data_IF_013891810450
#
_entry.id   IF_013891810450
#
_cell.length_a   1.000
_cell.length_b   1.000
_cell.length_c   1.000
_cell.angle_alpha   90.00
_cell.angle_beta   90.00
_cell.angle_gamma   90.00
#
_symmetry.space_group_name_H-M   'P 1'
#
loop_
_entity.id
_entity.type
_entity.pdbx_description
1 polymer ?
#
# COMPACT_ATOMS: atom_id res chain seq x y z
N UNK A 1 23.98 -18.10 8.36
CA UNK A 1 25.02 -17.32 8.56
C UNK A 1 23.72 -16.19 8.54
N UNK A 2 23.71 -15.32 9.78
CA UNK A 2 23.14 -14.17 9.96
C UNK A 2 23.94 -12.71 9.36
N UNK A 3 23.11 -11.74 8.70
CA UNK A 3 23.78 -10.93 8.25
C UNK A 3 23.83 -9.68 9.25
N UNK A 4 23.79 -10.01 10.39
CA UNK A 4 24.35 -9.24 11.55
C UNK A 4 25.67 -9.45 11.36
N UNK A 5 26.60 -10.49 10.78
CA UNK A 5 27.88 -11.00 10.98
C UNK A 5 29.12 -9.81 10.36
N UNK A 6 28.66 -9.62 9.23
CA UNK A 6 28.97 -8.75 8.00
C UNK A 6 28.78 -7.28 8.44
N UNK A 7 28.17 -7.00 9.27
CA UNK A 7 28.42 -5.37 9.80
C UNK A 7 29.24 -4.57 10.75
N UNK A 8 29.80 -5.72 11.84
CA UNK A 8 30.68 -5.23 12.93
C UNK A 8 32.04 -5.18 12.23
N UNK A 9 32.39 -5.31 10.91
CA UNK A 9 33.92 -6.00 10.38
C UNK A 9 33.98 -4.36 9.53
N UNK A 10 33.21 -3.57 9.65
CA UNK A 10 33.42 -2.06 8.68
C UNK A 10 33.98 -0.93 9.64
N UNK A 11 34.67 -0.77 10.20
CA UNK A 11 34.65 0.54 11.34
C UNK A 11 34.63 2.05 10.90
N UNK A 12 34.18 2.39 9.79
CA UNK A 12 33.57 3.21 9.00
C UNK A 12 32.39 4.19 8.88
N UNK A 13 31.26 3.22 9.21
CA UNK A 13 29.99 3.63 9.41
C UNK A 13 29.64 4.12 10.88
N UNK A 14 29.32 5.30 11.44
CA UNK A 14 28.84 6.20 12.21
C UNK A 14 27.20 5.36 12.78
N UNK A 15 26.95 5.22 13.49
CA UNK A 15 25.73 4.43 14.11
C UNK A 15 24.38 5.22 13.33
N UNK A 16 24.65 6.80 13.29
CA UNK A 16 23.76 7.67 12.33
C UNK A 16 23.06 6.82 10.79
N UNK A 17 24.53 6.75 10.07
CA UNK A 17 24.63 5.82 8.98
C UNK A 17 23.84 4.68 9.32
N UNK A 18 24.45 3.50 10.41
CA UNK A 18 24.07 2.54 10.46
C UNK A 18 21.99 2.56 10.46
N UNK A 19 21.31 3.26 11.21
CA UNK A 19 20.15 4.00 11.40
C UNK A 19 19.47 3.99 10.02
N UNK A 20 20.57 4.59 9.09
CA UNK A 20 19.77 5.70 7.67
C UNK A 20 19.59 4.12 6.60
N UNK A 21 20.72 3.45 6.87
CA UNK A 21 20.95 1.85 6.16
C UNK A 21 19.74 0.66 6.59
N UNK A 22 19.26 1.09 7.91
CA UNK A 22 18.59 0.30 8.87
C UNK A 22 16.98 0.71 7.84
N UNK A 23 16.58 1.78 7.85
CA UNK A 23 15.55 2.38 7.47
C UNK A 23 15.28 2.28 5.54
N UNK A 24 16.61 2.34 5.15
CA UNK A 24 16.53 2.52 3.63
C UNK A 24 16.18 0.50 3.38
N UNK A 25 16.70 -0.46 3.96
CA UNK A 25 16.62 -2.05 4.13
C UNK A 25 14.83 -2.19 4.33
N UNK A 26 14.60 -1.63 5.08
CA UNK A 26 13.22 -1.88 6.11
C UNK A 26 12.26 -1.69 4.87
N UNK A 27 12.39 -0.49 4.04
CA UNK A 27 11.76 0.29 3.39
C UNK A 27 11.75 -0.79 2.22
N UNK A 28 13.16 -0.95 1.27
CA UNK A 28 12.77 -1.78 0.70
C UNK A 28 12.70 -3.15 0.54
N UNK A 29 12.74 -3.55 1.54
CA UNK A 29 12.10 -5.28 2.38
C UNK A 29 10.59 -5.15 2.12
N UNK A 30 9.90 -4.23 2.83
CA UNK A 30 8.88 -4.13 2.80
C UNK A 30 8.11 -3.83 1.52
N UNK A 31 8.90 -2.80 0.44
CA UNK A 31 8.35 -2.79 -0.72
C UNK A 31 8.69 -4.43 -1.61
N UNK A 32 9.43 -5.27 -1.01
CA UNK A 32 9.36 -6.63 -1.51
C UNK A 32 8.56 -7.83 -0.39
N UNK A 33 7.98 -7.51 0.44
CA UNK A 33 7.71 -8.50 0.66
C UNK A 33 5.71 -9.42 0.37
N UNK A 34 5.84 -8.56 -0.73
CA UNK A 34 4.86 -9.43 -1.79
C UNK A 34 5.22 -10.50 -2.54
N UNK A 35 6.37 -10.49 -2.62
CA UNK A 35 6.81 -11.97 -2.99
C UNK A 35 6.51 -13.46 -2.26
N UNK A 36 6.07 -14.43 -2.90
CA UNK A 36 5.33 -15.62 -2.34
C UNK A 36 6.94 -16.54 -1.41
N UNK A 37 7.06 -15.71 -0.49
CA UNK A 37 8.00 -16.33 0.48
C UNK A 37 7.48 -17.64 1.03
N UNK A 38 7.91 -18.55 0.57
CA UNK A 38 7.37 -19.74 1.44
C UNK A 38 8.66 -20.14 2.22
N UNK A 39 8.19 -20.64 3.99
CA UNK A 39 8.92 -20.72 4.73
C UNK A 39 8.89 -22.43 5.08
N UNK A 40 10.10 -23.17 4.81
CA UNK A 40 10.34 -24.18 5.17
C UNK A 40 10.96 -24.52 6.94
N UNK A 41 9.26 -24.98 7.39
CA UNK A 41 9.41 -25.28 8.90
C UNK A 41 10.35 -26.29 9.14
N UNK A 42 11.54 -26.00 10.25
CA UNK A 42 12.83 -26.43 10.77
C UNK A 42 12.67 -27.71 11.28
N UNK A 43 11.20 -28.06 12.20
CA UNK A 43 11.03 -29.15 12.44
C UNK A 43 10.27 -30.19 11.86
N UNK A 44 9.64 -29.64 11.03
CA UNK A 44 8.91 -30.50 9.95
C UNK A 44 9.38 -31.05 8.54
N UNK A 45 10.31 -29.80 8.10
CA UNK A 45 10.74 -30.08 6.93
C UNK A 45 9.61 -29.36 5.63
N UNK A 46 8.69 -29.05 6.00
CA UNK A 46 7.32 -28.70 5.13
C UNK A 46 7.10 -27.36 4.66
N UNK A 47 7.15 -27.00 3.11
CA UNK A 47 6.64 -25.91 2.86
C UNK A 47 5.42 -25.42 3.46
N UNK A 48 5.40 -24.30 4.47
CA UNK A 48 4.19 -23.41 4.69
C UNK A 48 4.08 -22.26 4.50
N UNK A 49 2.93 -21.51 4.91
CA UNK A 49 2.48 -20.45 4.63
C UNK A 49 3.49 -19.44 6.06
N UNK A 50 3.94 -18.25 5.55
CA UNK A 50 4.29 -17.63 6.76
C UNK A 50 3.17 -17.38 7.95
N UNK A 51 2.70 -17.22 8.93
CA UNK A 51 1.65 -16.69 9.50
C UNK A 51 1.69 -15.57 9.20
N UNK A 52 0.39 -15.32 8.80
CA UNK A 52 -0.26 -14.01 8.49
C UNK A 52 -0.56 -13.37 9.96
N UNK A 53 0.41 -12.39 10.77
CA UNK A 53 0.00 -11.75 11.37
C UNK A 53 0.08 -10.53 10.82
N UNK A 54 -1.65 -10.69 11.16
CA UNK A 54 -2.60 -9.62 11.29
C UNK A 54 -2.46 -7.67 11.81
N UNK A 55 -0.96 -7.60 11.41
CA UNK A 55 -0.42 -5.99 11.86
C UNK A 55 -0.03 -6.03 10.07
N UNK A 56 -0.58 -5.68 9.21
CA UNK A 56 -0.37 -5.18 7.86
C UNK A 56 0.19 -3.64 7.88
N UNK A 57 1.70 -3.92 9.14
CA UNK A 57 2.51 -2.91 9.00
C UNK A 57 3.19 -2.14 7.33
N UNK A 58 2.77 -2.97 6.27
CA UNK A 58 3.29 -2.64 5.52
C UNK A 58 4.33 -2.12 4.93
N UNK A 59 5.13 -3.44 6.03
CA UNK A 59 6.74 -2.63 5.94
C UNK A 59 7.31 -1.99 6.86
N UNK A 60 6.25 -1.40 7.92
CA UNK A 60 6.37 -0.50 8.63
C UNK A 60 6.24 1.19 8.41
N UNK A 61 5.36 0.88 7.19
CA UNK A 61 5.26 2.37 6.42
C UNK A 61 3.50 2.70 6.55
N UNK A 62 2.81 1.83 7.91
CA UNK A 62 1.90 2.08 8.29
C UNK A 62 1.66 1.86 9.60
N UNK A 63 0.90 2.75 10.69
CA UNK A 63 0.43 2.36 11.94
C UNK A 63 -1.25 2.16 12.09
N UNK A 64 -1.55 1.05 12.03
CA UNK A 64 -3.13 0.72 12.40
C UNK A 64 -3.54 1.08 13.02
N UNK A 65 -4.89 2.14 12.96
CA UNK A 65 -5.31 2.95 13.56
C UNK A 65 -6.98 2.30 14.35
N UNK A 66 -6.98 1.11 13.71
CA UNK A 66 -8.47 0.18 13.88
C UNK A 66 -9.47 -0.20 12.94
N UNK A 67 -10.97 -0.39 12.93
CA UNK A 67 -11.94 -0.48 11.85
C UNK A 67 -12.85 0.02 11.83
N UNK A 68 -13.55 0.40 10.22
CA UNK A 68 -15.00 0.86 11.06
C UNK A 68 -15.72 0.73 9.74
N UNK A 69 -16.69 0.45 10.19
CA UNK A 69 -17.88 -0.15 9.03
C UNK A 69 -18.58 1.17 8.25
N UNK A 70 -18.33 0.84 7.18
CA UNK A 70 -19.01 1.71 5.88
C UNK A 70 -19.24 1.10 4.41
N UNK A 71 -20.30 1.73 3.51
CA UNK A 71 -20.78 0.86 2.62
C UNK A 71 -20.86 -0.53 2.59
N UNK A 72 -21.31 -0.90 3.49
CA UNK A 72 -21.34 -2.50 3.90
C UNK A 72 -20.40 -3.02 4.00
N UNK A 73 -18.93 -2.54 4.32
CA UNK A 73 -17.65 -3.31 4.33
C UNK A 73 -17.23 -2.95 5.50
N UNK A 74 -16.32 -3.60 5.87
CA UNK A 74 -15.55 -3.32 6.82
C UNK A 74 -13.91 -2.79 6.36
N UNK A 75 -13.46 -1.32 6.91
CA UNK A 75 -12.36 -1.07 6.57
C UNK A 75 -11.61 -0.67 7.11
N UNK A 76 -10.23 -1.36 6.85
CA UNK A 76 -8.42 -1.17 7.78
C UNK A 76 -8.53 0.65 8.02
N UNK A 77 -8.11 0.68 9.32
CA UNK A 77 -7.93 2.14 9.14
C UNK A 77 -6.33 2.16 9.48
N UNK A 78 -5.91 3.16 8.58
CA UNK A 78 -4.02 3.64 8.56
C UNK A 78 -3.73 4.51 8.91
N UNK A 79 -2.54 4.63 9.06
CA UNK A 79 -2.11 6.21 9.50
C UNK A 79 -0.67 6.17 9.15
N UNK A 80 0.09 7.72 8.72
CA UNK A 80 1.59 7.24 8.36
C UNK A 80 2.47 7.02 9.88
N UNK A 81 3.19 7.00 9.94
CA UNK A 81 4.20 6.51 11.22
C UNK A 81 5.03 8.39 10.95
N UNK A 82 5.56 8.34 12.40
CA UNK A 82 6.36 9.40 12.93
C UNK A 82 7.17 10.14 11.83
N UNK A 83 8.23 9.41 11.24
CA UNK A 83 8.86 9.96 10.21
C UNK A 83 8.54 10.27 9.16
N UNK A 84 7.44 10.22 8.92
CA UNK A 84 6.61 11.35 7.25
C UNK A 84 6.60 12.31 7.94
N UNK A 85 6.89 13.42 8.19
CA UNK A 85 7.56 14.74 8.60
C UNK A 85 6.27 15.72 7.94
N UNK A 86 5.34 15.34 6.61
CA UNK A 86 4.05 16.08 6.15
C UNK A 86 3.94 14.86 5.02
N UNK A 87 2.85 14.35 5.65
CA UNK A 87 2.02 12.92 4.04
C UNK A 87 1.12 13.74 4.03
N UNK A 88 0.89 13.52 2.67
CA UNK A 88 0.04 14.03 1.72
C UNK A 88 -1.79 13.19 2.46
N UNK A 89 -1.81 12.90 2.85
CA UNK A 89 -2.79 12.01 3.78
C UNK A 89 -2.80 11.51 5.20
N UNK A 90 -3.17 11.84 6.10
CA UNK A 90 -3.21 11.65 7.32
C UNK A 90 -3.93 9.84 7.44
N UNK A 91 -4.95 10.12 7.06
CA UNK A 91 -5.30 8.75 7.38
C UNK A 91 -5.86 7.86 5.87
N UNK A 92 -5.62 6.65 5.77
CA UNK A 92 -6.18 5.84 4.56
C UNK A 92 -7.19 4.39 4.86
N UNK A 93 -8.16 4.53 3.76
CA UNK A 93 -9.42 3.60 4.41
C UNK A 93 -8.68 2.54 3.34
N UNK A 94 -8.41 1.35 4.12
CA UNK A 94 -7.83 -0.02 3.39
C UNK A 94 -9.07 -0.86 3.36
N UNK A 95 -9.29 -1.97 2.26
CA UNK A 95 -9.94 -2.17 2.03
C UNK A 95 -9.39 -4.06 1.00
N UNK A 96 -8.80 -5.24 1.23
CA UNK A 96 -8.40 -5.52 0.29
C UNK A 96 -9.35 -5.72 -0.61
N UNK A 97 -10.43 -6.35 -0.43
CA UNK A 97 -11.24 -6.30 -2.05
C UNK A 97 -11.74 -5.71 -2.59
N UNK A 98 -11.85 -4.22 -1.98
CA UNK A 98 -12.18 -2.81 -2.57
C UNK A 98 -10.86 -2.44 -3.32
N UNK A 99 -9.83 -2.68 -3.11
CA UNK A 99 -8.35 -2.91 -3.56
C UNK A 99 -8.24 -3.53 -5.06
N UNK A 100 -8.29 -4.70 -4.51
CA UNK A 100 -7.96 -5.35 -5.49
C UNK A 100 -9.20 -4.74 -7.03
N UNK A 101 -10.40 -4.71 -6.94
CA UNK A 101 -11.24 -4.54 -7.81
C UNK A 101 -10.55 -3.68 -8.45
N UNK A 102 -10.20 -2.58 -7.60
CA UNK A 102 -9.72 -1.13 -8.71
C UNK A 102 -8.60 -1.48 -9.16
N UNK A 103 -7.69 -2.13 -8.93
CA UNK A 103 -6.64 -2.43 -8.98
C UNK A 103 -6.34 -3.00 -10.42
N UNK A 104 -7.34 -4.32 -10.15
CA UNK A 104 -7.39 -4.78 -11.90
C UNK A 104 -8.25 -3.72 -12.93
N UNK A 105 -9.29 -2.77 -12.19
CA UNK A 105 -10.21 -2.05 -13.41
C UNK A 105 -9.99 -0.92 -13.72
N UNK A 106 -9.13 -0.46 -12.72
CA UNK A 106 -7.95 0.99 -13.16
C UNK A 106 -6.73 0.78 -13.53
N UNK A 107 -6.13 -0.32 -13.32
CA UNK A 107 -4.36 -0.68 -13.95
C UNK A 107 -4.10 0.25 -15.01
N UNK A 108 -5.05 0.57 -15.90
CA UNK A 108 -4.41 1.19 -17.44
C UNK A 108 -4.40 2.37 -16.96
N UNK A 109 -5.27 3.06 -15.89
CA UNK A 109 -5.45 4.67 -15.61
C UNK A 109 -4.06 4.99 -14.35
N UNK A 110 -4.03 3.92 -13.68
CA UNK A 110 -3.22 4.74 -12.72
C UNK A 110 -1.78 5.13 -13.06
N UNK A 111 -1.12 6.22 -12.38
CA UNK A 111 0.20 6.58 -13.03
C UNK A 111 0.99 5.77 -12.33
N UNK A 112 1.84 5.33 -14.09
CA UNK A 112 2.97 4.39 -13.95
C UNK A 112 2.90 3.21 -13.86
N UNK A 113 1.28 3.01 -14.12
CA UNK A 113 1.02 1.15 -14.23
C UNK A 113 1.16 0.47 -13.08
N UNK A 114 1.28 0.94 -11.60
CA UNK A 114 1.46 0.01 -10.51
C UNK A 114 0.26 -1.09 -10.37
N UNK A 115 0.96 -2.10 -10.41
CA UNK A 115 0.23 -3.14 -10.40
C UNK A 115 -1.01 -3.13 -9.07
N UNK A 116 -0.48 -2.81 -8.00
CA UNK A 116 -0.93 -2.95 -6.53
C UNK A 116 -1.14 -1.42 -6.41
N UNK A 117 -1.31 -0.54 -6.89
CA UNK A 117 -1.47 1.28 -6.68
C UNK A 117 -2.96 1.46 -5.41
N UNK A 118 -3.82 0.78 -5.13
CA UNK A 118 -4.71 0.49 -4.28
C UNK A 118 -3.91 -0.15 -2.53
N UNK A 119 -3.12 -1.15 -2.98
CA UNK A 119 -3.05 -1.41 -1.86
C UNK A 119 -1.61 -0.79 -0.89
N UNK A 120 -0.89 0.28 -1.49
CA UNK A 120 0.25 0.89 -1.19
C UNK A 120 -0.44 2.16 -0.25
N UNK A 121 0.10 2.12 0.98
CA UNK A 121 -0.45 3.65 1.48
C UNK A 121 -0.42 5.00 0.67
N UNK A 122 -0.91 6.14 0.85
CA UNK A 122 -0.83 7.40 0.03
C UNK A 122 0.29 8.14 0.03
N UNK A 123 1.41 8.08 1.14
CA UNK A 123 2.29 8.75 1.98
C UNK A 123 3.10 7.81 1.36
N UNK A 124 3.42 6.74 0.89
CA UNK A 124 4.65 6.19 0.19
C UNK A 124 4.87 6.38 -1.26
N UNK A 125 3.89 7.49 -2.03
CA UNK A 125 4.29 7.77 -3.25
C UNK A 125 4.59 9.18 -2.43
N UNK A 126 4.85 9.94 -1.76
CA UNK A 126 5.27 10.88 -1.36
C UNK A 126 6.53 11.30 -1.60
N UNK A 127 7.55 10.34 -1.41
CA UNK A 127 9.15 10.08 -0.95
C UNK A 127 10.01 10.50 -1.96
N UNK A 128 10.03 12.04 -1.13
CA UNK A 128 11.14 13.06 -2.16
C UNK A 128 12.28 12.53 -2.90
N UNK A 129 12.84 11.24 -3.36
CA UNK A 129 13.48 10.85 -4.14
C UNK A 129 13.23 9.91 -5.61
N UNK A 130 11.90 9.99 -5.44
CA UNK A 130 11.36 9.18 -6.50
C UNK A 130 10.54 10.11 -7.63
N UNK A 131 10.91 10.64 -8.95
CA UNK A 131 10.17 11.76 -9.89
C UNK A 131 9.53 11.24 -10.22
N UNK A 132 8.90 10.01 -10.22
CA UNK A 132 7.39 9.14 -11.01
C UNK A 132 6.56 8.78 -10.41
N UNK A 133 6.36 8.77 -9.44
CA UNK A 133 5.38 8.30 -8.40
C UNK A 133 4.40 9.72 -7.50
N UNK A 134 3.91 9.86 -8.47
CA UNK A 134 2.95 11.30 -6.98
C UNK A 134 1.88 10.60 -7.08
N UNK A 135 1.29 10.26 -5.93
CA UNK A 135 -0.27 10.31 -5.38
C UNK A 135 -1.19 10.73 -6.24
N UNK A 136 -1.86 9.94 -6.88
CA UNK A 136 -3.03 10.00 -7.66
C UNK A 136 -4.55 10.14 -6.49
N UNK A 137 -5.60 11.04 -6.31
CA UNK A 137 -6.65 10.31 -5.44
C UNK A 137 -7.73 9.65 -6.58
N UNK A 138 -8.26 8.91 -5.50
CA UNK A 138 -9.08 7.62 -6.85
C UNK A 138 -10.16 8.51 -7.60
N UNK A 139 -11.16 9.40 -7.23
CA UNK A 139 -11.62 10.59 -7.58
C UNK A 139 -10.98 10.60 -9.47
N UNK A 140 -9.50 11.02 -9.23
CA UNK A 140 -8.73 11.77 -10.16
C UNK A 140 -8.60 10.43 -11.53
N UNK A 141 -8.25 9.02 -10.57
CA UNK A 141 -8.10 8.30 -11.42
C UNK A 141 -9.22 7.58 -11.90
N UNK A 142 -10.24 7.44 -11.74
CA UNK A 142 -11.60 7.25 -12.33
C UNK A 142 -11.89 8.05 -12.90
N UNK A 143 -11.96 9.64 -13.44
CA UNK A 143 -12.22 10.70 -14.27
C UNK A 143 -11.40 10.13 -15.76
N UNK A 144 -9.92 10.00 -15.51
CA UNK A 144 -9.16 9.40 -15.96
C UNK A 144 -9.33 8.50 -16.94
N UNK A 145 -9.45 7.42 -16.12
CA UNK A 145 -10.48 6.03 -16.79
C UNK A 145 -11.10 6.02 -18.05
N UNK A 146 -12.18 6.67 -17.50
CA UNK A 146 -13.35 7.21 -18.15
C UNK A 146 -12.91 8.31 -19.61
N UNK A 147 -12.21 8.88 -19.15
CA UNK A 147 -12.10 10.27 -20.66
C UNK A 147 -11.20 9.57 -21.60
N UNK A 148 -10.18 8.11 -21.07
CA UNK A 148 -9.72 7.91 -21.98
C UNK A 148 -10.13 6.26 -22.45
N UNK A 149 -11.50 6.12 -21.90
CA UNK A 149 -11.81 5.36 -21.95
C UNK A 149 -11.31 3.48 -21.54
N UNK A 150 -10.84 3.35 -20.87
CA UNK A 150 -10.52 2.33 -19.97
C UNK A 150 -11.77 1.77 -19.44
N UNK A 151 -12.74 2.86 -18.83
CA UNK A 151 -14.47 2.10 -18.10
C UNK A 151 -15.06 2.89 -19.06
N UNK A 152 -16.05 2.57 -19.16
CA UNK A 152 -17.17 3.13 -19.78
C UNK A 152 -17.70 4.72 -19.06
N UNK A 153 -17.95 4.28 -17.56
CA UNK A 153 -18.26 5.17 -16.92
C UNK A 153 -18.28 5.10 -15.30
N UNK A 154 -18.57 6.31 -14.11
CA UNK A 154 -18.89 5.75 -12.78
C UNK A 154 -19.27 4.16 -12.29
N UNK A 155 -20.67 4.24 -13.09
CA UNK A 155 -21.72 3.04 -12.83
C UNK A 155 -20.99 1.32 -13.41
N UNK A 156 -20.45 1.49 -14.15
CA UNK A 156 -19.19 0.34 -14.46
C UNK A 156 -18.41 -0.45 -13.23
N UNK A 157 -17.77 0.53 -11.96
CA UNK A 157 -17.28 0.14 -11.03
C UNK A 157 -18.62 -0.70 -10.21
N UNK A 158 -19.61 -0.31 -10.24
CA UNK A 158 -20.74 -1.24 -9.75
C UNK A 158 -21.30 -2.57 -10.13
N UNK A 159 -20.74 -2.31 -11.95
CA UNK A 159 -20.78 -3.88 -12.49
C UNK A 159 -19.68 -4.19 -11.80
N UNK A 160 -18.16 -3.65 -11.72
CA UNK A 160 -17.14 -4.30 -11.17
C UNK A 160 -17.26 -5.04 -9.46
N UNK A 161 -18.58 -4.91 -9.15
CA UNK A 161 -18.30 -5.59 -7.61
C UNK A 161 -18.30 -4.48 -6.52
N UNK A 162 -18.19 -3.29 -6.51
CA UNK A 162 -18.20 -1.89 -5.93
C UNK A 162 -19.51 -1.39 -5.30
N UNK A 163 -19.51 -1.10 -3.95
CA UNK A 163 -20.90 -0.76 -3.53
C UNK A 163 -21.24 0.86 -4.12
N UNK A 164 -22.74 0.82 -4.31
CA UNK A 164 -23.21 2.19 -5.36
C UNK A 164 -23.10 3.20 -4.78
N UNK A 165 -22.97 3.12 -2.94
CA UNK A 165 -23.14 3.94 -2.03
C UNK A 165 -21.33 4.64 -1.73
N UNK A 166 -20.53 3.64 -1.92
CA UNK A 166 -19.35 3.89 -2.37
C UNK A 166 -18.92 4.74 -2.83
N UNK A 167 -19.03 4.44 -4.17
CA UNK A 167 -19.19 5.01 -5.57
C UNK A 167 -19.79 6.36 -5.83
N UNK A 168 -20.40 6.83 -5.06
CA UNK A 168 -21.26 8.26 -4.81
C UNK A 168 -20.54 8.81 -3.84
N UNK A 169 -19.98 8.52 -2.82
CA UNK A 169 -19.07 8.86 -2.22
C UNK A 169 -17.58 9.14 -2.73
N UNK A 170 -17.25 8.70 -3.74
CA UNK A 170 -15.84 9.24 -4.33
C UNK A 170 -16.36 10.38 -4.91
N UNK A 171 -17.51 10.12 -5.67
CA UNK A 171 -17.83 11.10 -6.91
C UNK A 171 -18.48 12.07 -6.44
N UNK A 172 -18.90 12.28 -5.66
CA UNK A 172 -19.17 13.68 -4.40
C UNK A 172 -18.45 14.24 -3.48
N UNK A 173 -17.00 13.46 -3.53
CA UNK A 173 -16.41 13.74 -2.73
C UNK A 173 -15.78 13.89 -1.47
N UNK A 174 -16.87 12.95 -0.82
CA UNK A 174 -17.01 12.59 0.86
C UNK A 174 -16.14 11.92 0.96
N UNK A 175 -15.83 11.22 0.36
CA UNK A 175 -14.77 9.75 0.84
C UNK A 175 -13.65 10.09 -0.17
N UNK A 176 -12.40 9.43 0.43
CA UNK A 176 -11.04 9.45 -0.31
C UNK A 176 -9.94 8.16 0.62
N UNK A 177 -9.46 7.14 -0.19
CA UNK A 177 -8.96 6.49 -0.11
C UNK A 177 -7.75 6.72 0.92
#
# INVERSE_FOLDING_TARGET
MYIMDEYQNDRDISESEAESLDRIVIKYMGSYRKTDVKIINVETGMEETAPLTMIDDFGGNAIYGGEISMFGLLWKIYSPPQYYERPIVNKWYYNEKVASILNETLHDAVPGKIKNYFDIPPWVFAIKYQSVSRYVPIYDIINDAINHGVIPGWYYLSKAGLNQEFIEAIRNRTFQL
#
